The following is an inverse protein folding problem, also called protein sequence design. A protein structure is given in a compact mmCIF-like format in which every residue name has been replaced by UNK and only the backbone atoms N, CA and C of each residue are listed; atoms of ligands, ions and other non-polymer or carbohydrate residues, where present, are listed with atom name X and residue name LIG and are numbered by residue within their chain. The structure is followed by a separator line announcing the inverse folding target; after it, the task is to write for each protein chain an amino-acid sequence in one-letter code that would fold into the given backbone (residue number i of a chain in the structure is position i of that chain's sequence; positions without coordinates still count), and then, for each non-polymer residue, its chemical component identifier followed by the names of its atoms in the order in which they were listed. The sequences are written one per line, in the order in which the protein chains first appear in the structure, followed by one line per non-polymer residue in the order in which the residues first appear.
data_IF_867086291342
#
_entry.id   IF_867086291342
#
_cell.length_a   1.000
_cell.length_b   1.000
_cell.length_c   1.000
_cell.angle_alpha   90.00
_cell.angle_beta   90.00
_cell.angle_gamma   90.00
#
_symmetry.space_group_name_H-M   'P 1'
#
loop_
_entity.id
_entity.type
_entity.pdbx_description
1 polymer ?
#
# COMPACT_ATOMS: atom_id res chain seq x y z
N UNK A 1 -8.53 -7.32 -0.14
CA UNK A 1 -7.56 -8.02 1.01
C UNK A 1 -7.88 -6.89 1.66
N UNK A 2 -8.36 -7.41 3.46
CA UNK A 2 -8.46 -6.61 4.41
C UNK A 2 -7.45 -6.08 4.96
N UNK A 3 -6.11 -6.29 4.94
CA UNK A 3 -5.12 -6.09 5.88
C UNK A 3 -4.60 -4.87 4.77
N UNK A 4 -4.61 -3.66 5.62
CA UNK A 4 -3.79 -2.72 5.02
C UNK A 4 -2.77 -1.97 5.92
N UNK A 5 -1.97 -1.17 5.30
CA UNK A 5 -1.26 -0.63 6.31
C UNK A 5 -0.68 1.14 5.74
N UNK A 6 0.05 1.79 6.64
CA UNK A 6 0.60 3.58 6.13
C UNK A 6 2.21 3.24 6.75
N UNK A 7 2.77 4.35 6.61
CA UNK A 7 4.13 4.59 7.00
C UNK A 7 3.84 5.75 8.20
N UNK A 8 4.48 5.64 9.12
CA UNK A 8 4.58 6.57 10.33
C UNK A 8 5.43 7.58 9.83
N UNK A 9 5.71 8.65 10.66
CA UNK A 9 6.91 9.74 10.86
C UNK A 9 7.92 9.39 11.04
N UNK A 10 7.91 8.17 11.74
CA UNK A 10 9.64 7.14 11.99
C UNK A 10 10.07 6.22 10.53
N UNK A 11 8.83 6.51 9.83
CA UNK A 11 9.34 5.00 8.82
C UNK A 11 8.65 4.00 9.06
N UNK A 12 7.99 3.49 10.26
CA UNK A 12 7.52 2.15 10.44
C UNK A 12 5.85 1.60 9.70
N UNK A 13 5.83 0.76 9.33
CA UNK A 13 4.50 0.24 8.54
C UNK A 13 3.54 -0.04 9.73
N UNK A 14 2.50 0.64 10.05
CA UNK A 14 1.60 0.57 10.92
C UNK A 14 -0.18 -0.16 10.49
N UNK A 15 -0.11 -1.28 10.80
CA UNK A 15 -0.90 -2.09 10.37
C UNK A 15 -2.63 -2.04 10.42
N UNK A 16 -3.43 -1.77 9.76
CA UNK A 16 -5.08 -1.74 9.85
C UNK A 16 -5.68 -2.18 9.27
N UNK A 17 -7.00 -2.69 9.61
CA UNK A 17 -7.92 -3.65 8.70
C UNK A 17 -8.60 -2.37 8.26
N UNK A 18 -9.16 -2.44 7.00
CA UNK A 18 -10.17 -1.72 5.58
C UNK A 18 -11.39 -1.61 6.70
N UNK A 19 -11.66 -1.26 7.74
CA UNK A 19 -12.64 -1.24 8.89
C UNK A 19 -14.03 -0.25 7.72
N UNK A 20 -15.01 -1.52 6.96
CA UNK A 20 -16.35 -0.66 6.42
C UNK A 20 -16.48 0.18 8.37
N UNK A 21 -16.46 1.59 7.92
CA UNK A 21 -17.29 2.49 8.73
C UNK A 21 -18.36 1.64 9.66
N UNK A 22 -17.56 1.20 10.83
CA UNK A 22 -18.26 0.69 12.49
C UNK A 22 -17.26 1.24 13.01
N UNK A 23 -17.15 2.39 14.21
CA UNK A 23 -18.00 2.85 14.96
C UNK A 23 -17.44 4.43 15.09
N UNK A 24 -18.24 5.03 14.65
CA UNK A 24 -18.14 6.40 15.80
C UNK A 24 -19.07 7.41 14.69
N UNK A 25 -20.21 8.18 15.11
CA UNK A 25 -20.62 9.52 14.80
C UNK A 25 -21.62 9.19 13.42
N UNK A 26 -23.14 8.59 13.83
CA UNK A 26 -24.25 8.76 12.73
C UNK A 26 -24.53 9.96 12.06
N UNK A 27 -23.65 11.19 12.60
CA UNK A 27 -24.11 12.41 12.38
C UNK A 27 -23.66 13.34 10.83
N UNK A 28 -22.54 13.11 10.74
CA UNK A 28 -22.17 13.82 9.41
C UNK A 28 -21.85 12.97 8.42
N UNK A 29 -22.85 11.85 8.22
CA UNK A 29 -23.60 10.84 6.52
C UNK A 29 -24.06 11.75 5.79
N UNK A 30 -24.75 12.41 5.66
CA UNK A 30 -26.10 12.97 5.22
C UNK A 30 -25.28 13.95 4.02
N UNK A 31 -24.59 14.67 3.80
CA UNK A 31 -24.14 15.05 2.22
C UNK A 31 -23.00 14.33 1.98
N UNK A 32 -23.33 13.27 1.38
CA UNK A 32 -23.58 13.18 -0.47
C UNK A 32 -21.93 13.18 -0.94
N UNK A 33 -21.27 12.74 -0.53
CA UNK A 33 -19.61 12.50 -0.93
C UNK A 33 -18.92 11.60 -0.55
N UNK A 34 -19.62 10.10 -0.40
CA UNK A 34 -18.03 9.46 0.34
C UNK A 34 -17.60 8.85 -0.73
N UNK A 35 -16.37 9.48 -0.85
CA UNK A 35 -15.53 8.75 -1.29
C UNK A 35 -14.81 7.81 -0.08
N UNK A 36 -15.27 6.13 -0.20
CA UNK A 36 -14.28 5.54 0.73
C UNK A 36 -12.72 5.83 0.68
N UNK A 37 -11.91 7.15 1.15
CA UNK A 37 -10.98 6.95 0.89
C UNK A 37 -10.33 6.17 2.12
N UNK A 38 -9.15 5.24 1.55
CA UNK A 38 -8.34 4.04 2.33
C UNK A 38 -7.57 5.27 2.59
N UNK A 39 -7.91 5.93 4.05
CA UNK A 39 -7.19 6.89 4.76
C UNK A 39 -6.58 6.55 6.02
N UNK A 40 -5.58 6.95 6.23
CA UNK A 40 -5.01 6.68 7.88
C UNK A 40 -5.45 7.87 8.68
N UNK A 41 -5.49 7.50 9.73
CA UNK A 41 -5.37 8.61 10.60
C UNK A 41 -4.73 10.07 10.74
N UNK A 42 -4.06 9.89 9.76
CA UNK A 42 -3.16 11.00 9.31
C UNK A 42 -3.39 11.57 7.59
N UNK A 43 -4.46 10.62 7.48
CA UNK A 43 -4.82 11.74 6.37
C UNK A 43 -3.75 11.19 4.83
N UNK A 44 -3.08 10.15 5.12
CA UNK A 44 -1.96 9.07 3.68
C UNK A 44 -2.86 8.19 3.54
N UNK A 45 -2.46 7.88 2.21
CA UNK A 45 -3.27 6.85 1.82
C UNK A 45 -2.44 5.42 2.11
N UNK A 46 -3.47 4.82 2.63
CA UNK A 46 -2.89 2.92 3.19
C UNK A 46 -2.55 2.34 1.34
N UNK A 47 -1.88 1.44 1.93
CA UNK A 47 -1.69 0.53 0.77
C UNK A 47 -2.07 -1.20 1.12
N UNK A 48 -1.90 -1.83 0.60
CA UNK A 48 -2.25 -3.56 0.86
C UNK A 48 -1.10 -4.03 1.71
N UNK A 49 -1.25 -4.65 2.81
CA UNK A 49 -0.42 -5.10 3.40
C UNK A 49 0.59 -6.32 2.99
N UNK A 50 -0.42 -7.17 1.37
CA UNK A 50 0.18 -8.43 1.35
C UNK A 50 0.66 -8.06 -0.16
N UNK A 51 1.70 -9.03 -0.82
CA UNK A 51 2.58 -8.56 -1.78
C UNK A 51 1.57 -9.26 -2.83
N UNK A 52 1.71 -8.50 -4.21
CA UNK A 52 1.38 -8.81 -5.48
C UNK A 52 1.55 -10.33 -5.77
N UNK A 53 0.19 -10.86 -6.59
CA UNK A 53 -0.07 -11.99 -6.61
C UNK A 53 1.18 -12.40 -7.71
N UNK A 54 2.08 -13.47 -7.63
CA UNK A 54 2.94 -14.21 -9.04
C UNK A 54 1.91 -14.87 -9.45
N UNK A 55 2.38 -14.90 -10.70
CA UNK A 55 1.86 -15.52 -11.82
C UNK A 55 3.07 -15.88 -12.65
N UNK A 56 3.40 -16.68 -13.27
CA UNK A 56 4.48 -17.55 -13.77
C UNK A 56 4.47 -17.31 -15.61
N UNK A 57 3.12 -16.79 -15.97
CA UNK A 57 2.51 -16.45 -17.26
C UNK A 57 2.60 -14.90 -17.16
N UNK A 58 2.96 -14.25 -16.39
CA UNK A 58 3.21 -12.70 -16.55
C UNK A 58 3.52 -11.91 -17.73
N UNK A 59 2.77 -11.82 -18.63
CA UNK A 59 3.15 -10.88 -20.24
C UNK A 59 3.92 -9.77 -19.71
N UNK A 60 3.35 -8.88 -18.79
CA UNK A 60 4.75 -7.90 -18.22
C UNK A 60 5.82 -7.90 -17.63
N UNK A 61 6.68 -9.17 -17.52
CA UNK A 61 7.27 -9.60 -16.84
C UNK A 61 8.62 -8.53 -17.11
N UNK A 62 9.15 -8.36 -18.36
CA UNK A 62 10.34 -7.61 -19.14
C UNK A 62 9.96 -6.17 -18.12
N UNK A 63 8.85 -5.77 -18.91
CA UNK A 63 8.62 -4.16 -18.40
C UNK A 63 8.92 -3.98 -17.15
N UNK A 64 8.90 -4.79 -16.24
CA UNK A 64 8.37 -4.91 -15.00
C UNK A 64 9.99 -4.47 -14.15
N UNK A 65 10.28 -5.59 -15.03
CA UNK A 65 12.67 -5.67 -14.73
C UNK A 65 12.99 -3.99 -15.40
N UNK A 66 12.62 -4.27 -16.96
CA UNK A 66 13.10 -2.79 -17.07
C UNK A 66 13.10 -1.39 -16.58
N UNK A 67 11.74 -0.83 -15.85
CA UNK A 67 11.25 0.06 -14.94
C UNK A 67 11.96 -0.02 -13.67
N UNK A 68 12.38 -1.64 -13.06
CA UNK A 68 13.19 -1.46 -12.15
C UNK A 68 14.58 -0.88 -12.20
N UNK A 69 15.64 -1.42 -13.46
CA UNK A 69 16.98 -1.47 -13.79
C UNK A 69 16.99 -0.01 -13.76
N UNK A 70 15.58 1.09 -14.69
CA UNK A 70 15.95 2.15 -15.27
C UNK A 70 16.07 3.21 -13.52
N UNK A 71 15.24 2.94 -12.96
CA UNK A 71 15.39 3.87 -11.54
C UNK A 71 16.34 2.98 -10.03
N UNK A 72 17.17 1.94 -10.54
CA UNK A 72 18.41 1.51 -9.68
C UNK A 72 17.45 1.07 -8.28
N UNK A 73 16.64 0.09 -8.80
CA UNK A 73 15.54 -0.46 -7.99
C UNK A 73 15.69 -1.91 -7.65
N UNK A 74 16.42 -2.14 -8.53
CA UNK A 74 17.01 -3.80 -8.56
C UNK A 74 17.78 -4.37 -7.64
N UNK A 75 17.74 -5.30 -6.85
CA UNK A 75 18.65 -5.86 -5.62
C UNK A 75 19.70 -6.04 -6.06
N UNK A 76 20.37 -6.44 -7.32
CA UNK A 76 21.20 -6.93 -7.81
C UNK A 76 22.04 -5.38 -8.00
N UNK A 77 21.59 -4.37 -8.10
CA UNK A 77 22.36 -2.64 -8.02
C UNK A 77 22.75 -2.40 -6.45
N UNK A 78 21.93 -3.03 -5.70
CA UNK A 78 21.86 -2.38 -4.75
C UNK A 78 23.30 -2.92 -4.10
N UNK A 79 23.77 -1.96 -2.38
CA UNK A 79 25.61 -2.72 -2.08
C UNK A 79 24.60 -3.90 -1.25
N UNK A 80 25.54 -5.37 -1.34
CA UNK A 80 24.99 -6.90 -0.81
C UNK A 80 24.71 -6.60 0.60
N UNK A 81 23.96 -7.97 0.75
CA UNK A 81 23.12 -7.86 2.37
C UNK A 81 23.98 -8.18 3.06
N UNK A 82 24.10 -6.93 4.34
CA UNK A 82 25.05 -7.43 5.23
C UNK A 82 24.41 -8.41 6.60
N UNK A 83 24.95 -9.74 6.79
CA UNK A 83 24.47 -10.51 7.98
C UNK A 83 24.64 -10.35 9.19
#
# INVERSE_FOLDING_TARGET
MYLQFYINDNGDKVYTTKVLHNLVSDAIFSLGMIFSEKESPLGLPTQSAHPARFSPDDKYSRQRVLLKKRFGLLPTQQSPLKY
#
